data_IF_829461252205
#
_entry.id   IF_829461252205
#
_cell.length_a   1.000
_cell.length_b   1.000
_cell.length_c   1.000
_cell.angle_alpha   90.00
_cell.angle_beta   90.00
_cell.angle_gamma   90.00
#
_symmetry.space_group_name_H-M   'P 1'
#
loop_
_entity.id
_entity.type
_entity.pdbx_description
1 polymer ?
#
# COMPACT_ATOMS: atom_id res chain seq x y z
N UNK A 1 -15.50 16.70 30.93
CA UNK A 1 -15.41 15.05 31.43
C UNK A 1 -15.73 14.20 30.11
N UNK A 2 -14.71 13.36 29.51
CA UNK A 2 -14.72 12.31 28.65
C UNK A 2 -13.56 11.54 28.43
N UNK A 3 -12.94 10.00 29.22
CA UNK A 3 -12.30 8.87 28.86
C UNK A 3 -11.35 8.79 27.49
N UNK A 4 -10.44 8.37 27.56
CA UNK A 4 -9.40 8.01 26.78
C UNK A 4 -10.05 7.39 25.90
N UNK A 5 -10.67 8.10 24.70
CA UNK A 5 -11.45 6.81 23.56
C UNK A 5 -10.04 5.57 23.45
N UNK A 6 -10.23 4.68 23.78
CA UNK A 6 -9.23 3.51 22.66
C UNK A 6 -9.85 2.83 21.69
N UNK A 7 -9.15 3.25 20.71
CA UNK A 7 -9.15 1.83 19.14
C UNK A 7 -8.31 0.78 19.76
N UNK A 8 -9.64 -0.27 19.60
CA UNK A 8 -8.86 -2.13 19.53
C UNK A 8 -8.40 -2.22 18.44
N UNK A 9 -7.12 -2.53 17.91
CA UNK A 9 -6.44 -3.22 17.14
C UNK A 9 -6.22 -5.07 17.47
N UNK A 10 -6.57 -5.56 16.45
CA UNK A 10 -6.70 -7.57 16.51
C UNK A 10 -5.28 -7.23 15.78
N UNK A 11 -4.09 -7.65 15.92
CA UNK A 11 -2.75 -7.99 14.53
C UNK A 11 -2.44 -9.25 14.72
N UNK A 12 -2.55 -10.00 13.06
CA UNK A 12 -2.01 -11.06 13.28
C UNK A 12 -0.43 -10.75 12.50
N UNK A 13 0.51 -11.38 13.72
CA UNK A 13 1.85 -11.34 13.31
C UNK A 13 2.52 -12.50 13.22
N UNK A 14 3.51 -12.37 12.48
CA UNK A 14 4.73 -13.63 12.22
C UNK A 14 5.99 -13.26 12.47
N UNK A 15 7.26 -13.64 13.05
CA UNK A 15 8.32 -13.01 13.75
C UNK A 15 9.55 -13.16 12.71
N UNK A 16 9.26 -14.16 11.63
CA UNK A 16 10.12 -14.87 10.71
C UNK A 16 9.24 -15.68 9.71
N UNK A 17 9.58 -15.99 8.31
CA UNK A 17 9.18 -16.73 7.30
C UNK A 17 8.99 -18.26 7.84
N UNK A 18 9.54 -18.53 8.87
CA UNK A 18 9.18 -20.12 9.25
C UNK A 18 8.41 -20.17 10.82
N UNK A 19 8.33 -18.71 11.20
CA UNK A 19 7.35 -19.19 12.58
C UNK A 19 5.89 -19.08 12.30
N UNK A 20 5.34 -19.78 13.04
CA UNK A 20 3.68 -19.52 12.94
C UNK A 20 3.02 -18.18 13.36
N UNK A 21 2.15 -18.15 12.72
CA UNK A 21 1.31 -16.94 12.95
C UNK A 21 0.44 -16.93 14.05
N UNK A 22 0.59 -15.73 14.74
CA UNK A 22 0.18 -15.56 15.69
C UNK A 22 -0.96 -14.17 15.84
N UNK A 23 -1.65 -14.04 16.67
CA UNK A 23 -2.86 -12.60 16.90
C UNK A 23 -2.46 -12.36 18.05
N UNK A 24 -1.76 -10.49 18.23
CA UNK A 24 -1.81 -9.91 19.13
C UNK A 24 -3.02 -8.90 19.43
N UNK A 25 -3.33 -8.55 20.84
CA UNK A 25 -4.42 -7.11 20.69
C UNK A 25 -3.76 -5.88 21.01
N UNK A 26 -4.06 -4.42 20.43
CA UNK A 26 -3.73 -3.68 20.77
C UNK A 26 -4.68 -2.80 21.53
N UNK A 27 -5.01 -1.58 22.75
CA UNK A 27 -5.35 -0.62 22.66
C UNK A 27 -4.36 0.55 22.63
N UNK A 28 -4.60 1.24 21.68
CA UNK A 28 -4.03 2.54 20.87
C UNK A 28 -5.04 3.97 21.35
N UNK A 29 -4.46 5.14 22.16
CA UNK A 29 -5.27 6.17 22.36
C UNK A 29 -5.76 6.82 20.75
N UNK A 30 -7.21 6.71 20.57
CA UNK A 30 -7.83 7.72 19.64
C UNK A 30 -7.34 9.07 19.14
N UNK A 31 -7.22 9.53 18.40
CA UNK A 31 -7.20 10.78 17.89
C UNK A 31 -7.92 11.07 16.85
N UNK A 32 -8.17 12.17 16.32
CA UNK A 32 -9.28 12.45 15.57
C UNK A 32 -8.73 12.31 14.15
N UNK A 33 -9.33 11.68 12.78
CA UNK A 33 -8.48 11.50 11.65
C UNK A 33 -7.02 10.74 11.72
N UNK A 34 -6.90 9.38 12.37
CA UNK A 34 -6.14 9.31 13.07
C UNK A 34 -6.48 7.91 11.41
N UNK A 35 -5.47 7.32 10.62
CA UNK A 35 -5.07 6.40 10.07
C UNK A 35 -4.74 5.50 10.58
N UNK A 36 -4.60 4.40 10.07
CA UNK A 36 -4.01 2.96 10.13
C UNK A 36 -2.73 2.55 10.15
N UNK A 37 -2.04 3.77 9.68
CA UNK A 37 -0.47 3.71 9.99
C UNK A 37 0.03 4.33 11.48
N UNK A 38 -1.25 5.66 11.77
CA UNK A 38 -0.58 6.08 12.94
C UNK A 38 -1.16 5.55 14.35
N UNK A 39 -1.66 4.23 14.09
CA UNK A 39 -2.03 3.37 15.13
C UNK A 39 -0.96 2.51 14.90
N UNK A 40 -0.57 1.91 13.83
CA UNK A 40 0.65 1.14 13.73
C UNK A 40 1.69 1.92 14.88
N UNK A 41 2.29 3.24 14.51
CA UNK A 41 3.00 3.89 14.61
C UNK A 41 2.90 4.11 16.79
N UNK A 42 1.55 4.55 16.76
CA UNK A 42 1.50 4.45 18.44
C UNK A 42 2.24 2.74 19.07
N UNK A 43 1.35 1.78 18.17
CA UNK A 43 1.99 0.59 18.77
C UNK A 43 3.70 0.41 18.87
N UNK A 44 4.46 1.12 17.81
CA UNK A 44 5.48 0.53 17.43
C UNK A 44 6.45 1.51 18.77
N UNK A 45 5.92 2.88 19.02
CA UNK A 45 6.15 3.51 20.07
C UNK A 45 5.94 3.06 21.76
N UNK A 46 5.34 2.73 21.95
CA UNK A 46 4.21 1.65 22.96
C UNK A 46 3.90 0.37 22.61
N UNK A 47 4.96 -0.92 22.50
CA UNK A 47 4.69 -2.23 21.90
C UNK A 47 3.86 -2.73 23.42
N UNK A 48 3.38 -2.88 23.69
CA UNK A 48 2.48 -2.91 25.28
C UNK A 48 1.01 -3.47 24.64
N UNK A 49 0.77 -4.94 24.71
CA UNK A 49 -0.54 -5.55 25.02
C UNK A 49 -1.82 -5.01 25.49
N UNK A 50 -2.65 -5.61 25.06
CA UNK A 50 -4.48 -5.29 26.27
C UNK A 50 -3.70 -5.68 27.62
N UNK A 51 -2.69 -6.63 27.62
CA UNK A 51 -2.81 -7.82 28.55
C UNK A 51 -1.55 -6.74 29.21
N UNK A 52 -1.11 -5.89 29.14
CA UNK A 52 -0.07 -5.46 30.18
C UNK A 52 1.19 -5.92 29.44
N UNK A 53 1.77 -6.81 28.68
CA UNK A 53 2.78 -7.57 28.14
C UNK A 53 3.71 -6.76 27.08
N UNK A 54 5.00 -6.47 27.45
CA UNK A 54 6.19 -6.08 26.36
C UNK A 54 5.80 -6.95 25.57
N UNK A 55 6.13 -6.23 24.33
CA UNK A 55 6.25 -7.35 23.10
C UNK A 55 6.84 -6.55 22.00
N UNK A 56 7.50 -7.12 20.87
CA UNK A 56 8.44 -6.62 19.74
C UNK A 56 7.58 -4.97 19.22
N UNK A 57 8.43 -4.42 18.86
CA UNK A 57 7.54 -3.43 17.85
C UNK A 57 7.40 -3.82 16.31
N UNK A 58 6.30 -3.50 15.83
CA UNK A 58 6.05 -3.92 15.05
C UNK A 58 6.00 -3.41 13.73
N UNK A 59 6.24 -4.20 12.65
CA UNK A 59 6.99 -4.24 11.30
C UNK A 59 6.31 -3.68 9.75
N UNK A 60 6.27 -2.85 9.23
CA UNK A 60 5.69 -3.34 7.98
C UNK A 60 6.33 -1.97 7.09
N UNK A 61 5.42 -2.18 5.79
CA UNK A 61 6.41 -1.20 4.48
C UNK A 61 5.35 0.21 4.93
N UNK A 62 5.90 1.40 4.66
CA UNK A 62 5.35 2.27 4.41
C UNK A 62 6.21 3.40 3.84
N UNK A 63 5.87 4.44 3.04
CA UNK A 63 6.54 5.67 2.28
C UNK A 63 5.89 6.89 2.21
N UNK A 64 5.43 6.90 0.85
CA UNK A 64 4.64 8.18 0.80
C UNK A 64 3.12 8.67 1.33
N UNK A 65 2.74 7.83 2.35
CA UNK A 65 1.38 8.23 2.79
C UNK A 65 0.10 9.01 2.60
N UNK A 66 0.05 8.72 0.67
CA UNK A 66 -0.97 9.67 -0.02
C UNK A 66 -1.40 8.72 -0.97
N UNK A 67 -1.49 7.54 -0.33
CA UNK A 67 -2.01 6.28 -1.63
C UNK A 67 -2.16 5.97 -2.65
N UNK A 68 0.12 6.98 -3.01
CA UNK A 68 0.50 6.64 -4.40
C UNK A 68 1.13 5.60 -4.17
N UNK A 69 1.80 4.70 -3.27
CA UNK A 69 2.98 4.11 -3.75
C UNK A 69 2.63 2.80 -3.56
N UNK A 70 1.69 2.05 -2.61
CA UNK A 70 0.83 0.92 -2.85
C UNK A 70 1.91 0.10 -1.20
N UNK A 71 2.56 0.82 -1.16
CA UNK A 71 4.01 -0.42 -0.05
C UNK A 71 2.69 -0.14 1.23
N UNK A 72 2.09 0.25 1.43
CA UNK A 72 1.79 0.05 2.77
C UNK A 72 0.20 -0.58 2.47
N UNK A 73 0.39 -1.21 1.68
CA UNK A 73 -1.30 -2.31 1.54
C UNK A 73 -0.57 -3.23 2.80
N UNK A 74 -1.95 -4.04 2.91
CA UNK A 74 -2.40 -5.15 4.08
C UNK A 74 -3.77 -5.18 4.00
N UNK A 75 -4.07 -6.19 4.47
CA UNK A 75 -5.46 -6.74 5.03
C UNK A 75 -6.42 -6.02 6.18
N UNK A 76 -7.12 -5.12 5.84
CA UNK A 76 -7.87 -4.68 6.61
C UNK A 76 -9.00 -5.01 6.69
N UNK A 77 -9.77 -5.53 7.67
CA UNK A 77 -11.09 -6.75 8.23
C UNK A 77 -11.35 -7.31 6.61
N UNK A 78 -10.24 -7.92 6.51
CA UNK A 78 -10.67 -8.88 5.28
C UNK A 78 -10.45 -8.68 4.31
N UNK A 79 -10.59 -7.03 4.20
CA UNK A 79 -10.00 -6.72 2.40
C UNK A 79 -9.41 -6.28 2.27
N UNK A 80 -7.96 -5.95 1.10
CA UNK A 80 -6.84 -5.60 1.31
C UNK A 80 -6.95 -4.49 0.88
N UNK A 81 -6.60 -2.93 1.50
CA UNK A 81 -6.50 -1.59 1.76
C UNK A 81 -5.58 -1.34 2.16
N UNK A 82 -4.96 0.48 1.72
CA UNK A 82 -3.84 0.91 1.87
C UNK A 82 -4.09 1.65 3.32
N UNK A 83 -2.75 0.77 4.34
CA UNK A 83 -2.97 1.65 5.59
C UNK A 83 -3.18 3.48 5.89
N UNK A 84 -2.12 3.67 5.07
CA UNK A 84 -1.98 5.08 4.87
C UNK A 84 -3.69 6.09 4.73
N UNK A 85 -4.48 5.39 3.47
CA UNK A 85 -5.70 5.91 3.55
C UNK A 85 -7.13 5.51 4.30
N UNK A 86 -6.36 4.35 5.14
CA UNK A 86 -7.88 3.60 5.66
C UNK A 86 -8.02 4.26 7.10
N UNK A 87 -8.72 5.41 7.33
CA UNK A 87 -9.01 6.33 8.40
C UNK A 87 -9.98 4.84 9.48
N UNK A 88 -9.44 5.47 10.66
CA UNK A 88 -10.17 4.69 11.38
C UNK A 88 -11.21 5.01 11.76
N UNK A 89 -12.23 5.76 11.72
CA UNK A 89 -13.50 6.26 11.87
C UNK A 89 -14.19 5.27 11.22
N UNK A 90 -13.91 4.96 10.07
CA UNK A 90 -14.37 4.33 8.86
C UNK A 90 -14.93 2.98 8.49
N UNK A 91 -13.80 2.65 9.71
CA UNK A 91 -13.63 0.88 10.20
C UNK A 91 -14.72 -0.06 10.94
N UNK A 92 -14.97 -0.88 11.07
CA UNK A 92 -15.91 -1.78 11.76
C UNK A 92 -14.68 -2.35 12.88
N UNK A 93 -15.49 -1.99 14.25
CA UNK A 93 -14.56 -1.75 15.28
C UNK A 93 -14.42 -3.61 16.00
N UNK A 94 -13.77 -4.05 16.22
CA UNK A 94 -12.26 -4.03 16.31
C UNK A 94 -11.63 -4.12 14.87
N UNK A 95 -10.90 -3.36 14.95
CA UNK A 95 -10.14 -3.36 13.66
C UNK A 95 -9.22 -4.87 13.33
N UNK A 96 -9.07 -5.62 12.42
CA UNK A 96 -8.29 -6.81 12.24
C UNK A 96 -7.45 -5.78 10.95
N UNK A 97 -6.17 -6.88 11.42
CA UNK A 97 -5.00 -6.45 10.55
C UNK A 97 -4.41 -7.56 10.30
N UNK A 98 -4.02 -7.54 8.95
CA UNK A 98 -3.34 -9.15 8.52
C UNK A 98 -1.95 -8.97 7.36
N UNK A 99 -1.41 -9.64 7.31
CA UNK A 99 -0.12 -9.43 6.03
C UNK A 99 -1.15 -9.48 4.84
N UNK A 100 -0.71 -9.61 3.45
CA UNK A 100 -1.68 -9.70 2.33
C UNK A 100 -0.91 -11.37 2.21
N UNK A 101 -2.40 -11.98 1.97
CA UNK A 101 -1.92 -13.37 1.70
C UNK A 101 -2.52 -14.07 0.53
N UNK A 102 -1.90 -12.86 -0.12
CA UNK A 102 -1.09 -13.67 -1.82
C UNK A 102 0.28 -13.66 -1.68
N UNK A 103 1.37 -13.43 -1.15
CA UNK A 103 2.51 -13.08 -0.72
C UNK A 103 2.85 -13.96 0.46
N UNK A 104 3.82 -14.55 0.58
CA UNK A 104 5.12 -14.70 1.67
C UNK A 104 5.02 -13.88 2.59
N UNK A 105 4.72 -13.97 4.15
CA UNK A 105 4.89 -13.30 5.03
C UNK A 105 6.90 -13.13 5.27
N UNK A 106 7.25 -11.82 5.57
CA UNK A 106 8.68 -12.15 6.30
C UNK A 106 8.55 -11.52 6.93
N UNK A 107 8.43 -10.59 7.82
CA UNK A 107 7.72 -10.37 9.73
C UNK A 107 6.46 -8.98 9.34
N UNK A 108 6.05 -9.73 10.35
CA UNK A 108 4.85 -9.04 11.28
C UNK A 108 3.69 -8.67 9.55
N UNK A 109 3.23 -7.62 9.08
CA UNK A 109 2.65 -7.25 8.57
C UNK A 109 3.90 -7.04 6.42
N UNK A 110 5.01 -6.69 6.66
CA UNK A 110 5.77 -7.36 5.47
C UNK A 110 5.32 -8.21 4.90
N UNK A 111 5.31 -8.17 3.81
CA UNK A 111 5.55 -9.02 2.98
C UNK A 111 6.46 -9.73 1.95
N UNK A 112 7.08 -10.52 0.91
CA UNK A 112 8.06 -10.43 -0.28
C UNK A 112 7.16 -10.47 -1.22
N UNK A 113 6.97 -9.55 -1.96
CA UNK A 113 6.79 -8.95 -3.39
C UNK A 113 7.71 -9.16 -4.89
N UNK A 114 8.97 -10.04 -4.16
CA UNK A 114 9.87 -10.43 -5.39
C UNK A 114 9.22 -10.93 -6.58
N UNK A 115 7.95 -12.30 -6.82
CA UNK A 115 7.36 -12.79 -7.38
C UNK A 115 6.53 -11.99 -8.67
N UNK A 116 5.74 -10.74 -7.74
CA UNK A 116 5.26 -9.58 -8.30
C UNK A 116 6.17 -8.97 -9.38
N UNK A 117 7.12 -8.41 -9.11
CA UNK A 117 8.69 -7.44 -9.84
C UNK A 117 9.30 -8.22 -10.96
N UNK A 118 9.24 -9.82 -10.64
CA UNK A 118 9.55 -10.85 -11.58
C UNK A 118 8.83 -10.75 -12.48
N UNK A 119 7.83 -11.01 -12.17
CA UNK A 119 6.61 -11.25 -13.40
C UNK A 119 6.26 -9.64 -14.25
N UNK A 120 6.32 -8.88 -13.22
CA UNK A 120 6.21 -6.98 -13.93
C UNK A 120 7.65 -7.27 -14.96
N UNK A 121 8.52 -7.54 -14.59
CA UNK A 121 9.85 -7.60 -15.61
C UNK A 121 9.42 -8.39 -16.83
N UNK A 122 8.58 -9.54 -16.87
CA UNK A 122 8.49 -10.30 -18.06
C UNK A 122 7.50 -9.46 -19.17
N UNK A 123 6.61 -8.61 -18.88
CA UNK A 123 5.45 -8.68 -19.54
C UNK A 123 6.26 -7.44 -20.44
N UNK A 124 7.74 -6.71 -20.21
CA UNK A 124 7.82 -5.85 -20.77
C UNK A 124 6.84 -4.74 -20.89
N UNK A 125 6.42 -3.96 -20.20
CA UNK A 125 5.24 -2.75 -20.28
C UNK A 125 6.59 -1.49 -20.47
N UNK A 126 6.99 -1.50 -21.71
CA UNK A 126 7.02 -0.24 -22.26
C UNK A 126 7.19 -0.20 -23.52
N UNK A 127 7.41 0.94 -24.27
CA UNK A 127 7.51 0.90 -25.79
C UNK A 127 9.03 0.69 -26.58
N UNK A 128 8.72 -0.02 -27.38
CA UNK A 128 10.28 -0.42 -27.83
C UNK A 128 10.37 0.62 -28.35
N UNK A 129 11.66 1.69 -28.77
CA UNK A 129 12.10 2.59 -29.25
C UNK A 129 13.06 1.79 -30.52
N UNK A 130 13.18 2.36 -31.48
CA UNK A 130 13.42 1.84 -32.73
C UNK A 130 15.08 2.39 -33.04
N UNK A 131 15.22 3.13 -31.65
CA UNK A 131 16.73 4.23 -31.61
C UNK A 131 16.49 5.17 -30.69
N UNK A 132 17.45 5.32 -30.37
CA UNK A 132 18.04 6.80 -29.70
C UNK A 132 18.04 8.02 -30.82
N UNK A 133 18.11 7.66 -31.79
CA UNK A 133 18.84 8.70 -32.73
C UNK A 133 17.30 9.91 -33.59
N UNK A 134 17.75 11.00 -33.86
CA UNK A 134 17.04 11.59 -34.15
C UNK A 134 16.08 11.09 -35.38
N UNK A 135 14.76 10.29 -35.42
CA UNK A 135 14.09 10.02 -36.66
C UNK A 135 13.41 11.10 -37.50
N UNK A 136 13.66 12.21 -37.09
CA UNK A 136 13.24 13.59 -38.21
C UNK A 136 11.93 13.74 -37.67
N UNK A 137 11.57 14.86 -37.78
CA UNK A 137 10.02 15.23 -37.84
C UNK A 137 8.69 14.22 -38.25
N UNK A 138 8.07 14.20 -37.74
CA UNK A 138 6.95 13.13 -37.43
C UNK A 138 6.28 13.33 -39.47
N UNK A 139 5.53 12.55 -39.50
CA UNK A 139 4.85 13.02 -40.93
C UNK A 139 3.97 14.52 -40.62
N UNK A 140 3.57 15.26 -41.15
CA UNK A 140 3.18 16.95 -41.50
C UNK A 140 1.84 16.36 -41.76
N UNK A 141 1.02 15.79 -40.72
CA UNK A 141 -0.31 15.29 -41.12
C UNK A 141 -1.30 16.47 -41.62
N UNK A 142 -1.37 17.67 -41.47
CA UNK A 142 -1.63 19.18 -42.11
C UNK A 142 -0.45 19.19 -43.35
N UNK A 143 -1.38 18.81 -44.36
CA UNK A 143 -0.92 19.30 -45.70
C UNK A 143 -2.59 20.36 -46.12
N UNK A 144 -2.03 21.29 -45.76
CA UNK A 144 -3.00 22.75 -46.30
C UNK A 144 -2.65 22.83 -47.81
N UNK A 145 -3.64 22.19 -48.43
CA UNK A 145 -4.17 22.32 -50.65
C UNK A 145 -3.95 24.32 -50.29
N UNK A 146 -3.78 24.51 -51.42
CA UNK A 146 -3.73 26.15 -51.81
C UNK A 146 -5.31 26.59 -51.71
N UNK A 147 -6.24 25.78 -51.05
CA UNK A 147 -7.43 26.45 -50.97
C UNK A 147 -8.12 26.45 -49.37
N UNK A 148 -6.26 26.31 -48.29
CA UNK A 148 -7.11 26.74 -47.15
C UNK A 148 -7.32 25.47 -46.12
N UNK A 149 -8.02 24.37 -47.24
CA UNK A 149 -8.53 22.98 -46.32
C UNK A 149 -7.51 22.25 -46.09
N UNK A 150 -7.63 21.46 -44.80
CA UNK A 150 -6.78 20.53 -44.49
C UNK A 150 -7.17 19.24 -44.67
N UNK A 151 -6.59 18.94 -46.33
CA UNK A 151 -6.97 16.87 -46.02
C UNK A 151 -6.53 16.35 -45.30
N UNK A 152 -7.13 15.31 -44.46
CA UNK A 152 -7.04 14.40 -43.86
C UNK A 152 -6.72 12.80 -44.66
N UNK A 153 -5.66 12.34 -44.84
CA UNK A 153 -5.66 10.42 -45.49
C UNK A 153 -6.80 9.90 -44.58
N UNK A 154 -7.40 9.52 -45.50
CA UNK A 154 -8.76 8.64 -44.94
C UNK A 154 -8.02 7.66 -43.98
N UNK A 155 -8.17 7.15 -42.80
CA UNK A 155 -8.00 6.30 -41.86
C UNK A 155 -8.23 4.87 -42.27
#
# INVERSE_FOLDING_TARGET
MSEEQHVRLIVTRQNHPEASLYTETFAIPYRPNMNVISALMEIRRNPITVDGVETSPMVWDMNRLEEVCGACSMVINGWPQQSCAALIDDLEHPIHLEPMKTFPVVRDLIVDRSQMFDSLKKVKAWIPIDGTYDLGPGPRWLKINGNGRTNFPNA
#
